data_IF_299875835447
#
_entry.id   IF_299875835447
#
_cell.length_a   1.000
_cell.length_b   1.000
_cell.length_c   1.000
_cell.angle_alpha   90.00
_cell.angle_beta   90.00
_cell.angle_gamma   90.00
#
_symmetry.space_group_name_H-M   'P 1'
#
loop_
_entity.id
_entity.type
_entity.pdbx_description
1 polymer ?
#
# COMPACT_ATOMS: atom_id res chain seq x y z
N UNK A 1 -16.25 -9.07 4.75
CA UNK A 1 -16.96 -7.25 4.65
C UNK A 1 -16.18 -7.00 3.33
N UNK A 2 -17.10 -6.37 2.50
CA UNK A 2 -16.54 -5.99 0.90
C UNK A 2 -15.74 -3.89 1.78
N UNK A 3 -15.34 -3.81 0.28
CA UNK A 3 -14.29 -2.81 0.82
C UNK A 3 -14.12 -2.15 -0.80
N UNK A 4 -14.41 -0.64 -0.42
CA UNK A 4 -13.44 0.05 -1.78
C UNK A 4 -12.72 1.06 -1.41
N UNK A 5 -11.72 1.21 -2.13
CA UNK A 5 -10.54 2.40 -1.62
C UNK A 5 -10.01 2.57 -3.16
N UNK A 6 -9.49 4.12 -2.94
CA UNK A 6 -8.74 4.59 -4.21
C UNK A 6 -7.48 5.27 -3.48
N UNK A 7 -6.77 5.70 -3.94
CA UNK A 7 -5.23 6.89 -3.84
C UNK A 7 -5.88 7.74 -3.92
N UNK A 8 -5.40 8.70 -2.68
CA UNK A 8 -5.67 10.21 -3.19
C UNK A 8 -5.96 11.02 -3.92
N UNK A 9 -5.05 10.46 -5.06
CA UNK A 9 -5.48 11.45 -6.07
C UNK A 9 -6.14 10.47 -7.59
N UNK A 10 -7.02 9.57 -7.17
CA UNK A 10 -8.28 8.78 -7.41
C UNK A 10 -7.65 8.08 -8.58
N UNK A 11 -6.17 7.85 -9.21
CA UNK A 11 -5.77 7.07 -10.19
C UNK A 11 -5.75 6.08 -10.26
N UNK A 12 -5.94 5.41 -8.85
CA UNK A 12 -6.12 3.89 -8.85
C UNK A 12 -7.11 3.40 -7.37
N UNK A 13 -7.71 2.93 -7.68
CA UNK A 13 -8.85 1.98 -7.36
C UNK A 13 -8.81 0.81 -7.33
N UNK A 14 -9.76 0.14 -6.14
CA UNK A 14 -9.41 -1.43 -5.59
C UNK A 14 -10.61 -1.31 -5.25
N UNK A 15 -11.03 -3.13 -5.16
CA UNK A 15 -12.33 -3.71 -3.72
C UNK A 15 -11.30 -4.56 -3.67
N UNK A 16 -12.02 -5.26 -1.77
CA UNK A 16 -11.81 -6.27 -1.18
C UNK A 16 -12.72 -7.01 -0.62
N UNK A 17 -12.63 -8.22 -0.43
CA UNK A 17 -13.56 -9.00 0.21
C UNK A 17 -12.84 -8.96 1.95
N UNK A 18 -12.75 -8.33 3.31
CA UNK A 18 -11.66 -8.57 4.52
C UNK A 18 -12.61 -8.81 5.43
N UNK A 19 -11.93 -9.34 6.18
CA UNK A 19 -12.51 -10.02 7.57
C UNK A 19 -12.15 -8.72 8.55
N UNK A 20 -13.35 -8.20 8.91
CA UNK A 20 -12.74 -7.02 10.25
C UNK A 20 -12.28 -7.88 11.37
N UNK A 21 -12.19 -8.88 11.70
CA UNK A 21 -12.03 -9.25 13.11
C UNK A 21 -9.97 -9.07 12.67
N UNK A 22 -9.88 -9.65 11.27
CA UNK A 22 -8.23 -9.64 10.90
C UNK A 22 -7.32 -8.44 10.64
N UNK A 23 -8.38 -6.95 11.03
CA UNK A 23 -7.99 -5.53 11.29
C UNK A 23 -7.05 -5.67 12.53
N UNK A 24 -6.32 -4.82 12.09
CA UNK A 24 -5.12 -4.86 13.28
C UNK A 24 -3.97 -3.35 13.25
N UNK A 25 -3.71 -3.08 14.35
CA UNK A 25 -2.82 -1.77 14.41
C UNK A 25 -1.44 -2.67 14.28
N UNK A 26 -0.50 -1.87 13.60
CA UNK A 26 0.76 -2.59 13.28
C UNK A 26 1.67 -1.28 13.38
N UNK A 27 2.78 -1.86 14.67
CA UNK A 27 4.02 -0.91 14.85
C UNK A 27 5.46 -1.17 14.31
N UNK A 28 5.17 -2.28 13.44
CA UNK A 28 6.91 -2.10 13.16
C UNK A 28 7.26 -1.06 12.41
N UNK A 29 8.49 -1.17 11.73
CA UNK A 29 9.68 0.44 11.49
C UNK A 29 8.65 0.12 9.62
N UNK A 30 8.55 -0.79 9.25
CA UNK A 30 7.92 -0.41 7.70
C UNK A 30 6.57 0.18 7.51
N UNK A 31 5.98 0.05 9.03
CA UNK A 31 4.65 0.46 8.46
C UNK A 31 4.63 1.92 9.48
N UNK A 32 5.45 2.31 10.46
CA UNK A 32 5.62 3.62 10.71
C UNK A 32 6.62 4.62 9.22
N UNK A 33 7.70 3.89 8.95
CA UNK A 33 8.16 4.80 7.98
C UNK A 33 6.85 5.02 6.73
N UNK A 34 6.58 4.12 6.47
CA UNK A 34 5.17 4.53 5.23
C UNK A 34 4.00 5.26 5.84
N UNK A 35 3.71 5.43 6.82
CA UNK A 35 3.06 6.05 7.43
C UNK A 35 3.43 7.54 8.24
N UNK A 36 4.60 7.55 8.13
CA UNK A 36 4.96 8.12 9.50
C UNK A 36 4.21 8.78 10.59
N UNK A 37 4.02 7.50 11.18
CA UNK A 37 3.18 7.65 12.45
C UNK A 37 3.75 6.89 13.36
N UNK A 38 3.36 6.69 14.89
CA UNK A 38 3.69 5.65 15.44
C UNK A 38 3.04 4.49 15.07
N UNK A 39 2.37 4.11 14.23
CA UNK A 39 1.92 3.05 13.28
C UNK A 39 0.54 3.11 12.13
N UNK A 40 0.30 1.81 11.87
CA UNK A 40 -0.75 1.74 10.78
C UNK A 40 -1.66 0.81 10.90
N UNK A 41 -2.76 1.05 10.53
CA UNK A 41 -3.92 0.21 10.28
C UNK A 41 -3.84 -0.64 9.27
N UNK A 42 -3.64 -1.91 9.21
CA UNK A 42 -3.93 -2.72 8.43
C UNK A 42 -5.03 -4.00 8.41
N UNK A 43 -5.70 -4.19 7.00
CA UNK A 43 -6.73 -5.01 6.56
C UNK A 43 -6.02 -5.64 6.12
N UNK A 44 -5.99 -7.34 6.27
CA UNK A 44 -5.22 -8.25 5.90
C UNK A 44 -6.21 -9.13 4.63
N UNK A 45 -6.10 -9.07 3.39
CA UNK A 45 -6.85 -9.81 2.45
C UNK A 45 -6.08 -11.12 1.83
N UNK A 46 -6.64 -12.22 0.80
CA UNK A 46 -6.04 -13.02 -0.01
C UNK A 46 -6.21 -11.89 -1.09
N UNK A 47 -5.21 -12.53 -2.01
CA UNK A 47 -5.07 -12.20 -3.66
C UNK A 47 -6.50 -12.57 -4.06
N UNK A 48 -7.10 -13.43 -4.71
CA UNK A 48 -8.43 -13.90 -4.54
C UNK A 48 -9.19 -13.40 -4.32
N UNK A 49 -8.85 -12.24 -3.15
CA UNK A 49 -10.36 -11.55 -2.29
C UNK A 49 -9.75 -9.99 -3.21
N UNK A 50 -9.12 -9.23 -3.58
CA UNK A 50 -8.67 -8.39 -3.88
C UNK A 50 -8.38 -8.17 -5.26
N UNK A 51 -9.20 -6.88 -5.43
CA UNK A 51 -8.93 -6.34 -7.53
C UNK A 51 -8.84 -5.12 -7.49
N UNK A 52 -7.99 -5.19 -8.52
CA UNK A 52 -7.89 -3.94 -8.76
C UNK A 52 -8.16 -3.61 -9.84
N UNK A 53 -9.64 -2.16 -9.78
CA UNK A 53 -10.39 -1.88 -10.74
C UNK A 53 -9.75 -0.71 -11.59
N UNK A 54 -8.57 0.32 -11.50
CA UNK A 54 -8.11 1.06 -12.20
C UNK A 54 -6.20 1.08 -11.83
N UNK A 55 -5.74 1.84 -12.33
CA UNK A 55 -3.94 2.44 -12.33
C UNK A 55 -3.40 1.12 -11.98
N UNK A 56 -2.31 1.43 -12.16
CA UNK A 56 -1.22 0.73 -11.84
C UNK A 56 0.05 1.51 -10.59
N UNK A 57 -0.09 0.12 -9.81
CA UNK A 57 0.40 0.21 -8.99
C UNK A 57 2.22 0.12 -8.55
N UNK A 58 3.19 1.00 -8.36
CA UNK A 58 4.67 0.74 -8.63
C UNK A 58 4.57 -0.56 -7.15
N UNK A 59 5.52 -1.29 -8.02
CA UNK A 59 5.51 -2.52 -7.30
C UNK A 59 7.34 -2.43 -6.98
N UNK A 60 7.67 -2.97 -6.03
CA UNK A 60 9.15 -3.17 -5.44
C UNK A 60 9.42 -4.08 -4.25
N UNK A 61 10.70 -4.58 -3.95
CA UNK A 61 11.24 -6.09 -3.50
C UNK A 61 11.99 -5.34 -2.36
N UNK A 62 10.93 -5.52 -1.50
CA UNK A 62 11.20 -5.01 0.20
C UNK A 62 11.75 -6.03 0.94
N UNK A 63 13.31 -5.54 1.48
CA UNK A 63 13.16 -6.98 3.11
C UNK A 63 12.57 -6.11 4.17
N UNK A 64 11.81 -7.28 4.60
CA UNK A 64 10.91 -6.10 5.68
C UNK A 64 11.88 -6.26 6.88
N UNK A 65 11.54 -5.05 7.44
CA UNK A 65 12.74 -3.99 8.95
C UNK A 65 12.75 -5.34 9.41
N UNK A 66 11.88 -6.19 9.88
CA UNK A 66 11.40 -7.00 11.39
C UNK A 66 11.58 -8.52 11.46
N UNK A 67 11.91 -8.90 9.80
CA UNK A 67 11.91 -10.61 9.49
C UNK A 67 13.14 -10.70 8.39
N UNK A 68 13.67 -9.65 8.17
CA UNK A 68 14.78 -9.95 6.95
C UNK A 68 14.06 -10.28 5.36
N UNK A 69 12.78 -10.92 5.42
CA UNK A 69 11.77 -11.55 4.53
C UNK A 69 11.96 -10.67 3.32
N UNK A 70 12.19 -11.30 1.93
CA UNK A 70 11.90 -10.40 0.65
C UNK A 70 10.56 -10.58 0.35
N UNK A 71 10.19 -9.33 0.27
CA UNK A 71 8.20 -9.25 -0.03
C UNK A 71 8.14 -8.35 -0.94
N UNK A 72 7.01 -8.44 -1.94
CA UNK A 72 6.68 -7.39 -2.86
C UNK A 72 5.83 -6.34 -2.37
N UNK A 73 5.91 -5.28 -2.42
CA UNK A 73 5.31 -3.65 -1.76
C UNK A 73 4.68 -3.07 -3.08
N UNK A 74 3.02 -3.41 -3.01
CA UNK A 74 2.67 -1.78 -3.61
C UNK A 74 3.27 -0.71 -3.40
N UNK A 75 3.12 0.14 -4.18
CA UNK A 75 2.72 1.72 -3.47
C UNK A 75 2.07 2.14 -4.68
N UNK A 76 1.39 3.06 -3.92
CA UNK A 76 0.29 4.59 -5.03
C UNK A 76 1.60 5.18 -4.82
N UNK A 77 2.32 5.55 -6.54
CA UNK A 77 2.94 6.59 -6.13
C UNK A 77 2.12 7.59 -7.02
N UNK A 78 2.06 8.61 -6.14
CA UNK A 78 1.58 10.14 -6.93
C UNK A 78 2.63 10.95 -7.51
N UNK A 79 3.52 9.81 -8.26
CA UNK A 79 4.82 10.69 -8.85
C UNK A 79 4.40 10.54 -10.68
N UNK A 80 3.29 11.35 -10.84
CA UNK A 80 3.42 12.00 -12.29
C UNK A 80 4.15 13.19 -11.97
N UNK A 81 5.54 13.00 -11.44
CA UNK A 81 6.19 14.24 -11.91
C UNK A 81 7.39 13.60 -12.89
N UNK A 82 7.10 14.18 -14.11
CA UNK A 82 7.89 13.89 -15.03
C UNK A 82 9.11 14.81 -15.04
N UNK A 83 10.27 13.82 -14.94
CA UNK A 83 11.66 14.20 -14.72
C UNK A 83 11.70 14.81 -16.22
N UNK A 84 11.47 16.48 -16.31
CA UNK A 84 11.72 17.13 -17.30
C UNK A 84 11.86 18.99 -16.69
N UNK A 85 13.28 18.45 -16.04
CA UNK A 85 13.63 20.09 -16.15
C UNK A 85 13.32 20.59 -14.89
N UNK A 86 13.59 19.87 -13.80
CA UNK A 86 14.54 21.58 -12.65
C UNK A 86 16.04 20.83 -12.37
N UNK A 87 17.09 21.68 -13.19
CA UNK A 87 18.02 22.17 -12.88
C UNK A 87 18.25 23.41 -11.98
N UNK A 88 18.84 22.49 -11.02
CA UNK A 88 18.86 23.79 -9.81
C UNK A 88 20.58 24.63 -10.23
#
# INVERSE_FOLDING_TARGET
MKVDGSCHCGTIRFEADIDPERVRICHCTDCQSLSRSAFRIVAPTSEANFSLLAGIPKQYIKRSAQSGTRRVQALFAVVALERTTLRL
#
